data_IF_444253587018
#
_entry.id   IF_444253587018
#
_cell.length_a   1.000
_cell.length_b   1.000
_cell.length_c   1.000
_cell.angle_alpha   90.00
_cell.angle_beta   90.00
_cell.angle_gamma   90.00
#
_symmetry.space_group_name_H-M   'P 1'
#
loop_
_entity.id
_entity.type
_entity.pdbx_description
1 polymer ?
#
# COMPACT_ATOMS: atom_id res chain seq x y z
N UNK A 1 31.27 64.67 29.65
CA UNK A 1 29.53 64.85 30.01
C UNK A 1 28.89 63.15 29.04
N UNK A 2 28.26 62.45 29.71
CA UNK A 2 27.74 61.27 29.35
C UNK A 2 26.38 61.74 28.46
N UNK A 3 25.89 60.78 27.76
CA UNK A 3 24.77 60.51 26.83
C UNK A 3 24.87 59.30 26.01
N UNK A 4 25.00 58.21 26.87
CA UNK A 4 24.09 57.02 27.04
C UNK A 4 22.90 57.36 26.42
N UNK A 5 22.77 56.94 25.20
CA UNK A 5 22.11 56.09 23.79
C UNK A 5 22.02 55.11 24.00
N UNK A 6 20.69 54.17 24.11
CA UNK A 6 20.10 52.99 23.87
C UNK A 6 20.58 52.38 22.94
N UNK A 7 21.67 51.54 24.40
CA UNK A 7 21.62 49.48 24.25
C UNK A 7 20.11 48.89 24.34
N UNK A 8 18.79 49.26 24.59
CA UNK A 8 17.79 48.89 24.59
C UNK A 8 17.17 48.17 23.45
N UNK A 9 17.55 49.13 22.01
CA UNK A 9 16.75 48.45 21.23
C UNK A 9 17.15 47.60 20.18
N UNK A 10 18.53 47.15 20.58
CA UNK A 10 18.96 46.03 20.06
C UNK A 10 18.34 44.74 20.43
N UNK A 11 17.86 44.49 21.58
CA UNK A 11 17.66 43.39 22.29
C UNK A 11 16.19 43.33 22.16
N UNK A 12 15.41 43.56 21.52
CA UNK A 12 13.84 43.81 21.60
C UNK A 12 13.46 42.97 19.75
N UNK A 13 14.46 42.71 19.22
CA UNK A 13 14.01 42.01 17.80
C UNK A 13 14.59 40.75 17.63
N UNK A 14 14.97 40.12 18.41
CA UNK A 14 15.57 38.61 18.90
C UNK A 14 14.19 37.82 19.34
N UNK A 15 13.07 38.35 19.19
CA UNK A 15 12.42 37.13 20.47
C UNK A 15 10.88 36.89 19.11
N UNK A 16 10.79 36.67 18.39
CA UNK A 16 9.93 36.28 17.35
C UNK A 16 10.34 35.44 16.20
N UNK A 17 10.88 34.55 16.58
CA UNK A 17 11.16 33.30 15.35
C UNK A 17 11.14 32.00 16.27
N UNK A 18 10.56 31.64 17.12
CA UNK A 18 10.75 30.33 16.77
C UNK A 18 9.53 29.77 16.13
N UNK A 19 9.90 28.78 15.58
CA UNK A 19 9.48 27.54 14.38
C UNK A 19 8.41 27.14 15.84
N UNK A 20 7.03 27.12 15.56
CA UNK A 20 6.00 26.44 16.29
C UNK A 20 6.31 24.88 15.68
N UNK A 21 7.15 23.64 16.69
CA UNK A 21 7.26 22.56 15.91
C UNK A 21 6.29 22.20 16.27
N UNK A 22 5.04 21.43 15.18
CA UNK A 22 3.99 20.85 15.13
C UNK A 22 4.31 19.75 14.55
N UNK A 23 5.51 18.79 15.46
CA UNK A 23 5.56 17.51 15.69
C UNK A 23 5.13 16.92 16.97
N UNK A 24 3.42 16.81 17.12
CA UNK A 24 2.50 15.32 17.95
C UNK A 24 3.80 14.60 17.56
N UNK A 25 5.14 14.22 18.42
CA UNK A 25 5.36 12.93 18.32
C UNK A 25 4.51 11.56 18.93
N UNK A 26 4.11 10.60 17.97
CA UNK A 26 3.13 10.24 18.33
C UNK A 26 3.60 8.98 19.73
N UNK A 27 3.53 9.64 20.60
CA UNK A 27 4.00 8.22 21.60
C UNK A 27 3.20 7.13 21.34
N UNK A 28 3.79 5.71 21.76
CA UNK A 28 3.49 4.37 21.44
C UNK A 28 2.18 4.56 22.15
N UNK A 29 0.56 4.15 22.25
CA UNK A 29 -0.54 3.86 22.90
C UNK A 29 -0.18 3.16 23.82
N UNK A 30 -0.79 3.60 24.96
CA UNK A 30 -1.19 2.89 26.57
C UNK A 30 -1.56 1.50 25.76
N UNK A 31 -2.53 1.26 25.27
CA UNK A 31 -3.06 0.55 25.02
C UNK A 31 -2.15 -0.35 23.65
N UNK A 32 -1.32 -0.32 23.02
CA UNK A 32 -0.15 -1.04 22.65
C UNK A 32 0.73 -1.45 23.42
N UNK A 33 1.52 -0.76 24.61
CA UNK A 33 2.04 -1.21 25.96
C UNK A 33 1.57 -2.31 26.66
N UNK A 34 0.27 -2.13 26.85
CA UNK A 34 -0.27 -3.46 27.35
C UNK A 34 -0.61 -4.71 26.52
N UNK A 35 -1.09 -4.49 25.56
CA UNK A 35 -1.09 -5.71 24.29
C UNK A 35 0.52 -6.08 24.26
N UNK A 36 1.42 -5.65 24.02
CA UNK A 36 2.52 -6.00 23.91
C UNK A 36 3.23 -6.87 25.28
N UNK A 37 2.72 -6.23 26.41
CA UNK A 37 3.49 -7.09 27.75
C UNK A 37 2.46 -8.00 27.83
N UNK A 38 1.45 -8.10 27.40
CA UNK A 38 0.39 -9.21 28.09
C UNK A 38 0.74 -10.42 27.25
N UNK A 39 1.15 -10.06 25.97
CA UNK A 39 2.12 -11.31 24.60
C UNK A 39 2.99 -11.57 25.52
N UNK A 40 4.20 -10.58 25.98
CA UNK A 40 5.22 -11.02 26.51
C UNK A 40 4.94 -12.30 27.72
N UNK A 41 4.04 -11.72 28.44
CA UNK A 41 4.05 -13.06 29.76
C UNK A 41 3.25 -13.84 29.26
N UNK A 42 2.73 -14.07 28.34
CA UNK A 42 1.90 -15.13 28.11
C UNK A 42 2.82 -15.91 27.24
N UNK A 43 4.05 -15.61 26.85
CA UNK A 43 4.95 -16.66 26.27
C UNK A 43 6.45 -16.91 26.97
N UNK A 44 6.24 -15.99 27.96
CA UNK A 44 7.18 -16.45 29.45
C UNK A 44 8.61 -15.63 28.73
N UNK A 45 8.62 -14.18 27.99
CA UNK A 45 9.62 -13.71 27.33
C UNK A 45 9.92 -12.69 29.06
N UNK A 46 11.05 -12.35 28.69
CA UNK A 46 11.42 -11.56 30.21
C UNK A 46 11.12 -10.02 29.88
N UNK A 47 10.56 -9.25 30.56
CA UNK A 47 9.99 -7.75 30.71
C UNK A 47 11.05 -7.21 30.03
N UNK A 48 12.36 -7.31 30.61
CA UNK A 48 13.50 -6.08 30.07
C UNK A 48 13.79 -6.47 28.45
N UNK A 49 13.89 -7.42 27.95
CA UNK A 49 13.88 -7.74 26.55
C UNK A 49 12.89 -6.92 25.40
N UNK A 50 11.48 -7.62 25.93
CA UNK A 50 10.48 -6.77 25.75
C UNK A 50 10.59 -4.56 25.89
N UNK A 51 10.53 -4.49 26.89
CA UNK A 51 11.04 -3.30 27.35
C UNK A 51 11.92 -2.59 26.21
N UNK A 52 13.21 -3.31 26.01
CA UNK A 52 14.36 -2.34 24.83
C UNK A 52 13.17 -2.09 23.64
N UNK A 53 12.80 -3.01 22.98
CA UNK A 53 11.79 -3.30 22.07
C UNK A 53 10.98 -2.12 21.99
N UNK A 54 9.62 -1.46 23.18
CA UNK A 54 9.27 -0.89 23.01
C UNK A 54 9.54 0.31 23.53
N UNK A 55 11.28 0.31 23.98
CA UNK A 55 12.03 1.38 24.01
C UNK A 55 12.34 2.31 22.60
N UNK A 56 12.32 1.26 21.59
CA UNK A 56 12.33 1.33 20.27
C UNK A 56 11.74 2.10 19.56
N UNK A 57 10.56 1.86 19.67
CA UNK A 57 9.14 2.43 19.33
C UNK A 57 8.92 3.51 19.63
N UNK A 58 9.09 4.14 20.93
CA UNK A 58 9.00 5.15 21.81
C UNK A 58 9.79 6.52 21.36
N UNK A 59 11.16 5.63 21.05
CA UNK A 59 12.18 6.79 20.62
C UNK A 59 11.83 7.14 19.11
N UNK A 60 11.40 6.16 18.05
CA UNK A 60 10.82 6.21 16.88
C UNK A 60 9.38 7.38 16.77
N UNK A 61 8.77 7.40 17.70
CA UNK A 61 7.79 8.04 17.98
C UNK A 61 7.91 9.27 18.35
N UNK A 62 9.10 9.84 18.92
CA UNK A 62 9.49 10.92 19.80
C UNK A 62 10.48 11.85 18.61
N UNK A 63 10.80 11.20 17.51
CA UNK A 63 11.54 11.43 15.73
C UNK A 63 10.28 11.85 15.09
N UNK A 64 9.17 11.68 15.57
CA UNK A 64 8.03 12.09 14.77
C UNK A 64 7.73 10.57 13.41
N UNK A 65 8.17 8.81 13.61
CA UNK A 65 8.46 8.18 12.87
C UNK A 65 6.70 7.28 13.42
N UNK A 66 6.00 6.79 12.11
CA UNK A 66 5.05 6.36 12.62
C UNK A 66 5.20 5.37 13.55
N UNK A 67 4.25 5.28 15.02
CA UNK A 67 4.95 4.22 15.71
C UNK A 67 3.75 2.72 16.09
N UNK A 68 2.44 3.18 15.30
CA UNK A 68 2.04 1.89 14.82
C UNK A 68 2.14 0.69 14.03
N UNK A 69 2.74 0.95 12.92
CA UNK A 69 3.36 0.02 12.10
C UNK A 69 4.83 -0.89 13.28
N UNK A 70 5.60 -0.11 13.93
CA UNK A 70 6.25 -0.58 14.45
C UNK A 70 6.02 -1.54 15.68
N UNK A 71 4.87 -1.16 16.64
CA UNK A 71 3.82 -1.43 17.43
C UNK A 71 3.65 -3.10 17.05
N UNK A 72 2.63 -2.66 15.98
CA UNK A 72 2.28 -3.97 15.11
C UNK A 72 3.13 -5.16 14.81
N UNK A 73 4.65 -4.54 14.12
CA UNK A 73 5.24 -5.54 14.22
C UNK A 73 5.83 -6.26 15.58
N UNK A 74 6.37 -5.46 16.31
CA UNK A 74 6.89 -6.02 17.86
C UNK A 74 5.48 -7.01 18.14
N UNK A 75 4.49 -6.67 18.22
CA UNK A 75 2.83 -7.44 18.36
C UNK A 75 2.73 -9.10 17.73
N UNK A 76 3.03 -8.54 16.29
CA UNK A 76 3.16 -9.89 15.14
C UNK A 76 4.43 -10.22 15.52
N UNK A 77 5.41 -10.34 15.87
CA UNK A 77 6.64 -11.26 16.68
C UNK A 77 6.37 -11.94 17.65
N UNK A 78 5.82 -11.29 18.88
CA UNK A 78 5.54 -11.99 19.98
C UNK A 78 4.26 -12.43 19.74
N UNK A 79 3.43 -12.75 18.94
CA UNK A 79 2.49 -13.13 18.86
C UNK A 79 2.66 -14.68 18.05
N UNK A 80 3.47 -14.45 17.92
CA UNK A 80 4.34 -15.97 16.51
C UNK A 80 5.08 -16.88 17.54
N UNK A 81 5.51 -16.01 19.11
CA UNK A 81 6.52 -16.59 20.04
C UNK A 81 7.95 -16.49 19.29
N UNK A 82 8.68 -15.18 18.38
CA UNK A 82 9.55 -14.83 18.21
C UNK A 82 10.28 -14.54 18.81
N UNK A 83 11.52 -14.46 19.48
CA UNK A 83 12.13 -14.12 20.49
C UNK A 83 12.66 -12.58 20.27
N UNK A 84 12.20 -11.57 21.76
CA UNK A 84 12.84 -10.29 21.40
C UNK A 84 13.93 -10.03 20.43
N UNK A 85 14.90 -10.48 21.05
CA UNK A 85 15.95 -10.40 20.06
C UNK A 85 16.28 -10.48 18.65
N UNK A 86 15.91 -11.51 17.96
CA UNK A 86 15.31 -11.47 16.71
C UNK A 86 14.32 -10.43 16.04
N UNK A 87 13.22 -10.02 16.76
CA UNK A 87 12.42 -8.98 16.47
C UNK A 87 13.27 -7.50 16.17
N UNK A 88 14.43 -7.49 17.31
CA UNK A 88 15.56 -6.39 17.34
C UNK A 88 15.81 -5.86 15.93
N UNK A 89 16.35 -6.89 14.95
CA UNK A 89 16.78 -6.19 13.91
C UNK A 89 16.19 -5.91 12.80
N UNK A 90 14.78 -6.54 12.81
CA UNK A 90 13.67 -6.17 11.75
C UNK A 90 13.22 -5.47 12.41
N UNK A 91 13.07 -4.43 13.35
CA UNK A 91 12.19 -3.32 14.27
C UNK A 91 13.54 -2.45 13.54
N UNK A 92 15.06 -2.19 13.95
CA UNK A 92 16.10 -1.30 13.68
C UNK A 92 15.60 -1.00 12.13
N UNK A 93 15.69 -1.78 11.27
CA UNK A 93 15.81 -2.22 9.59
C UNK A 93 14.46 -1.59 9.50
N UNK A 94 13.32 -1.47 10.02
CA UNK A 94 12.07 -0.52 10.04
C UNK A 94 12.38 0.87 10.01
N UNK A 95 12.74 1.20 11.01
CA UNK A 95 12.90 2.68 11.51
C UNK A 95 13.72 3.04 10.63
N UNK A 96 14.87 2.46 10.40
CA UNK A 96 15.59 2.85 8.84
C UNK A 96 15.47 3.45 7.90
N UNK A 97 13.98 2.64 7.29
CA UNK A 97 13.43 2.78 6.11
C UNK A 97 12.28 4.03 6.23
N UNK A 98 11.96 3.74 7.51
CA UNK A 98 11.26 5.46 7.90
C UNK A 98 11.67 6.27 8.26
N UNK A 99 12.92 6.41 8.34
CA UNK A 99 14.17 7.81 8.55
C UNK A 99 14.26 8.55 6.93
N UNK A 100 14.38 7.07 6.12
CA UNK A 100 15.32 6.98 4.31
C UNK A 100 13.54 8.14 4.15
N UNK A 101 11.82 7.19 3.88
CA UNK A 101 11.18 7.89 3.52
C UNK A 101 10.57 9.63 4.00
N UNK A 102 11.08 9.45 5.45
CA UNK A 102 10.81 11.03 5.76
C UNK A 102 11.82 12.07 4.90
N UNK A 103 12.94 11.40 4.67
CA UNK A 103 14.07 12.36 4.39
C UNK A 103 13.56 12.68 2.50
N UNK A 104 13.70 11.79 1.80
CA UNK A 104 13.14 11.98 0.76
C UNK A 104 11.73 12.51 0.56
N UNK A 105 10.50 12.31 1.59
CA UNK A 105 9.53 12.95 1.54
C UNK A 105 9.63 14.89 1.66
N UNK A 106 10.37 14.75 2.77
CA UNK A 106 11.07 16.39 2.92
C UNK A 106 11.77 16.77 1.77
N UNK A 107 12.74 16.30 1.13
CA UNK A 107 13.46 17.01 -0.32
C UNK A 107 12.20 16.76 -1.13
N UNK A 108 11.46 16.10 -1.58
CA UNK A 108 10.29 15.90 -2.57
C UNK A 108 9.72 17.33 -1.95
N UNK A 109 9.18 17.56 -1.15
CA UNK A 109 8.49 19.25 -0.26
C UNK A 109 9.44 20.60 -0.76
N UNK A 110 10.78 20.18 -0.52
CA UNK A 110 11.59 21.39 -0.69
C UNK A 110 11.67 21.63 -2.23
N UNK A 111 11.14 20.94 -3.00
CA UNK A 111 11.58 20.80 -4.84
C UNK A 111 10.02 20.79 -5.50
N UNK A 112 9.40 21.74 -4.54
CA UNK A 112 7.90 21.91 -5.14
C UNK A 112 6.86 20.67 -5.15
N UNK A 113 6.93 19.61 -4.46
CA UNK A 113 5.50 18.74 -4.32
C UNK A 113 4.76 19.04 -3.53
N UNK A 114 3.25 19.02 -3.69
CA UNK A 114 2.06 19.52 -2.91
C UNK A 114 2.87 19.01 -1.50
N UNK A 115 2.48 19.71 -0.26
CA UNK A 115 2.72 19.50 0.63
C UNK A 115 0.99 19.27 1.50
N UNK A 116 0.42 18.18 1.19
CA UNK A 116 -0.86 18.04 1.29
C UNK A 116 -1.19 17.73 2.61
N UNK A 117 -2.55 17.22 3.29
CA UNK A 117 -2.61 16.62 4.20
C UNK A 117 -1.93 15.21 5.14
N UNK A 118 -1.49 15.96 6.43
CA UNK A 118 -1.08 15.32 7.05
C UNK A 118 -0.85 13.81 6.90
N UNK A 119 -2.76 13.30 6.95
CA UNK A 119 -2.92 11.86 6.58
C UNK A 119 -2.62 11.47 5.52
N UNK A 120 -2.41 12.01 4.60
CA UNK A 120 -1.75 11.72 2.90
C UNK A 120 0.08 11.47 3.00
N UNK A 121 0.49 12.94 3.76
CA UNK A 121 1.78 12.43 4.15
C UNK A 121 2.59 10.80 4.59
N UNK A 122 1.54 10.49 5.81
CA UNK A 122 1.42 9.70 6.48
C UNK A 122 1.82 8.26 5.81
N UNK A 123 0.93 8.11 5.10
CA UNK A 123 0.57 7.16 3.56
C UNK A 123 1.45 6.55 2.87
N UNK A 124 2.07 8.26 2.62
CA UNK A 124 3.33 8.20 1.71
C UNK A 124 4.37 8.30 2.28
N UNK A 125 4.77 8.27 3.27
CA UNK A 125 5.49 7.64 4.40
C UNK A 125 5.78 5.99 4.60
N UNK A 126 4.72 5.43 4.85
CA UNK A 126 4.44 3.97 5.46
C UNK A 126 4.79 3.74 3.93
N UNK A 127 4.12 4.14 2.60
CA UNK A 127 4.50 3.47 1.44
C UNK A 127 6.04 3.33 0.63
N UNK A 128 6.98 4.50 1.07
CA UNK A 128 7.80 4.18 0.56
C UNK A 128 8.58 3.59 1.74
N UNK A 129 8.14 3.35 3.13
CA UNK A 129 9.37 2.65 3.94
C UNK A 129 9.32 1.23 3.93
N UNK A 130 7.65 0.90 3.09
CA UNK A 130 7.68 -0.43 2.76
C UNK A 130 8.36 -1.20 1.33
N UNK A 131 8.63 0.29 -0.13
CA UNK A 131 9.08 0.03 -1.07
C UNK A 131 10.68 -0.62 -0.52
N UNK A 132 11.37 0.65 0.28
CA UNK A 132 12.71 0.20 1.04
C UNK A 132 12.53 -1.09 1.76
N UNK A 133 11.44 -1.51 2.50
CA UNK A 133 11.54 -2.77 3.12
C UNK A 133 11.76 -3.95 1.77
N UNK A 134 11.31 -3.78 0.11
CA UNK A 134 11.74 -4.86 -0.70
C UNK A 134 12.79 -4.42 -1.58
N UNK A 135 13.75 -3.34 -1.12
CA UNK A 135 15.27 -3.13 -1.75
C UNK A 135 15.13 -2.17 -2.87
N UNK A 136 13.93 -1.05 -3.15
CA UNK A 136 13.95 0.06 -3.27
C UNK A 136 15.33 1.32 -2.79
N UNK A 137 15.74 1.67 -3.31
CA UNK A 137 16.48 2.56 -2.92
C UNK A 137 15.94 4.35 -2.85
N UNK A 138 16.73 4.82 -1.69
CA UNK A 138 16.14 6.43 -1.61
C UNK A 138 16.92 7.01 -3.13
N UNK A 139 17.80 6.60 -3.73
CA UNK A 139 17.99 7.50 -4.80
C UNK A 139 17.20 6.73 -5.80
N UNK A 140 17.17 5.81 -6.22
CA UNK A 140 15.89 5.11 -6.93
C UNK A 140 14.68 5.97 -6.91
N UNK A 141 14.31 5.99 -5.76
CA UNK A 141 13.20 6.96 -5.83
C UNK A 141 13.16 8.60 -5.88
N UNK A 142 14.20 8.84 -5.39
CA UNK A 142 14.74 10.19 -6.30
C UNK A 142 14.89 10.62 -7.63
N UNK A 143 15.07 9.91 -8.40
CA UNK A 143 15.34 9.42 -9.79
C UNK A 143 13.85 9.02 -10.02
N UNK A 144 12.89 8.52 -9.88
CA UNK A 144 11.30 8.48 -9.84
C UNK A 144 10.43 9.45 -9.94
N UNK A 145 11.05 10.28 -8.69
CA UNK A 145 10.24 11.78 -8.67
C UNK A 145 11.14 12.60 -9.42
N UNK A 146 11.88 12.64 -9.78
CA UNK A 146 12.28 13.30 -11.38
C UNK A 146 11.86 12.89 -12.12
N UNK A 147 11.98 11.93 -12.52
CA UNK A 147 11.55 11.50 -14.09
C UNK A 147 9.69 11.29 -14.28
N UNK A 148 8.98 10.87 -12.63
CA UNK A 148 7.70 11.13 -12.96
C UNK A 148 6.66 12.43 -13.06
N UNK A 149 7.87 13.33 -12.80
CA UNK A 149 7.44 15.04 -12.64
C UNK A 149 7.31 15.49 -13.83
N UNK A 150 6.19 16.05 -14.07
CA UNK A 150 5.74 16.72 -15.83
C UNK A 150 5.90 18.07 -15.31
N UNK A 151 6.25 18.47 -16.65
CA UNK A 151 6.76 20.42 -16.17
C UNK A 151 4.84 21.10 -15.85
N UNK A 152 5.13 21.83 -15.30
CA UNK A 152 3.96 22.38 -14.74
C UNK A 152 3.19 21.78 -14.18
N UNK A 153 3.24 20.19 -13.66
CA UNK A 153 1.96 19.35 -12.78
C UNK A 153 3.17 18.94 -11.67
N UNK A 154 2.17 19.47 -10.15
CA UNK A 154 3.05 19.07 -9.00
C UNK A 154 2.89 17.61 -8.65
N UNK A 155 3.97 16.94 -8.02
CA UNK A 155 3.73 15.89 -7.92
C UNK A 155 3.02 15.39 -6.62
N UNK A 156 2.41 14.72 -6.08
CA UNK A 156 1.22 14.27 -4.47
C UNK A 156 2.31 13.20 -4.16
N UNK A 157 2.55 13.44 -2.66
CA UNK A 157 3.33 12.11 -1.42
C UNK A 157 2.51 11.17 -2.01
N UNK A 158 1.66 10.41 -2.00
CA UNK A 158 0.62 9.25 -2.66
C UNK A 158 1.16 8.96 -3.40
N UNK A 159 0.95 9.97 -4.83
CA UNK A 159 1.88 9.10 -6.22
C UNK A 159 3.46 8.96 -6.06
N UNK A 160 3.81 9.47 -5.15
CA UNK A 160 5.47 9.09 -4.82
C UNK A 160 5.67 7.74 -4.12
N UNK A 161 5.15 7.60 -3.61
CA UNK A 161 4.83 6.33 -2.55
C UNK A 161 4.14 5.54 -2.90
N UNK A 162 2.99 5.63 -4.10
CA UNK A 162 2.88 4.23 -5.01
C UNK A 162 3.56 3.97 -5.98
N UNK A 163 4.15 5.39 -6.56
CA UNK A 163 5.35 4.92 -7.50
C UNK A 163 6.45 3.81 -7.46
N UNK A 164 6.83 4.13 -5.75
CA UNK A 164 7.99 3.43 -5.20
C UNK A 164 7.79 2.03 -5.17
N UNK A 165 6.38 2.18 -4.75
CA UNK A 165 5.93 0.74 -4.23
C UNK A 165 5.92 -0.34 -5.61
N UNK A 166 5.07 0.08 -6.61
CA UNK A 166 5.51 0.01 -8.28
C UNK A 166 6.64 -0.93 -8.33
N UNK A 167 7.51 0.28 -8.19
CA UNK A 167 8.72 -0.01 -8.71
C UNK A 167 9.51 -1.38 -7.85
N UNK A 168 9.51 -0.86 -6.69
CA UNK A 168 10.10 -2.21 -5.64
C UNK A 168 9.55 -3.58 -6.37
N UNK A 169 8.11 -3.61 -6.47
CA UNK A 169 7.65 -4.74 -7.21
C UNK A 169 8.00 -4.84 -8.64
N UNK A 170 8.11 -4.26 -9.52
CA UNK A 170 8.97 -4.65 -10.56
C UNK A 170 10.26 -5.29 -10.51
N UNK A 171 10.82 -4.99 -9.67
CA UNK A 171 12.37 -4.95 -9.36
C UNK A 171 12.29 -6.42 -8.63
N UNK A 172 11.11 -6.48 -8.15
CA UNK A 172 11.19 -8.30 -7.53
C UNK A 172 11.30 -8.79 -8.93
N UNK A 173 10.61 -8.52 -10.21
CA UNK A 173 10.68 -9.22 -11.43
C UNK A 173 11.92 -9.43 -12.42
N UNK A 174 13.19 -9.08 -11.26
CA UNK A 174 14.12 -9.29 -11.93
C UNK A 174 14.68 -7.99 -12.90
N UNK A 175 13.70 -6.67 -12.99
CA UNK A 175 13.69 -5.97 -14.10
C UNK A 175 14.90 -4.97 -13.78
N UNK A 176 15.65 -4.24 -14.43
CA UNK A 176 16.79 -3.26 -14.07
C UNK A 176 16.38 -2.07 -13.54
N UNK A 177 16.32 -1.93 -12.07
CA UNK A 177 15.38 -0.45 -11.29
C UNK A 177 15.45 0.53 -12.69
N UNK A 178 16.77 1.38 -13.29
CA UNK A 178 16.30 2.03 -14.33
C UNK A 178 15.25 1.92 -14.94
N UNK A 179 15.21 0.86 -15.78
CA UNK A 179 13.87 0.40 -17.07
C UNK A 179 12.40 0.67 -16.09
N UNK A 180 12.59 -0.31 -15.00
CA UNK A 180 11.48 -0.40 -14.18
C UNK A 180 11.30 0.87 -13.33
N UNK A 181 11.68 2.00 -13.10
CA UNK A 181 11.53 3.50 -12.74
C UNK A 181 11.05 4.20 -14.14
N UNK A 182 11.73 4.05 -14.87
CA UNK A 182 11.04 4.61 -16.49
C UNK A 182 9.54 4.26 -16.85
N UNK A 183 9.40 3.04 -16.79
CA UNK A 183 7.84 2.67 -16.81
C UNK A 183 6.67 3.37 -15.71
N UNK A 184 7.29 3.07 -14.43
CA UNK A 184 6.46 3.70 -13.37
C UNK A 184 6.43 5.23 -13.68
N UNK A 185 7.77 5.74 -14.61
CA UNK A 185 7.48 7.27 -14.72
C UNK A 185 6.32 7.89 -15.43
N UNK A 186 6.46 6.81 -16.51
CA UNK A 186 5.94 7.17 -17.92
C UNK A 186 4.33 6.90 -17.47
N UNK A 187 3.77 6.10 -16.67
CA UNK A 187 2.54 5.71 -15.96
C UNK A 187 1.93 7.15 -14.64
N UNK A 188 2.88 7.65 -14.63
CA UNK A 188 2.80 8.81 -13.36
C UNK A 188 2.64 10.18 -14.55
N UNK A 189 3.12 10.49 -15.71
CA UNK A 189 3.34 11.57 -16.58
C UNK A 189 2.25 11.20 -17.59
N UNK A 190 1.41 9.78 -17.66
CA UNK A 190 0.25 10.23 -18.02
C UNK A 190 -1.11 10.06 -17.09
N UNK A 191 -0.77 10.39 -15.99
CA UNK A 191 -2.05 10.18 -14.96
C UNK A 191 -2.41 9.32 -14.34
N UNK A 192 -1.68 7.93 -14.17
CA UNK A 192 -1.89 7.22 -13.45
C UNK A 192 -2.51 7.09 -12.20
N UNK A 193 -2.89 6.20 -11.56
CA UNK A 193 -3.57 6.66 -10.05
C UNK A 193 -1.99 5.52 -9.72
N UNK A 194 -2.01 5.78 -8.61
CA UNK A 194 -1.09 4.61 -7.37
C UNK A 194 -1.79 3.25 -7.52
N UNK A 195 -3.26 3.27 -7.49
CA UNK A 195 -3.81 1.72 -7.84
C UNK A 195 -3.18 0.96 -8.91
N UNK A 196 -3.69 1.77 -9.82
CA UNK A 196 -3.47 1.40 -11.63
C UNK A 196 -1.86 0.82 -11.89
N UNK A 197 -0.95 2.30 -11.08
CA UNK A 197 0.52 1.78 -11.37
C UNK A 197 0.88 0.20 -10.25
N UNK A 198 0.20 0.21 -8.93
CA UNK A 198 0.36 -1.55 -8.59
C UNK A 198 0.05 -2.45 -9.49
N UNK A 199 -1.16 -2.52 -9.95
CA UNK A 199 -1.69 -3.57 -10.79
C UNK A 199 -0.53 -3.55 -11.66
N UNK A 200 -0.38 -2.30 -12.66
CA UNK A 200 0.79 -2.57 -14.18
C UNK A 200 2.09 -3.39 -12.98
N UNK A 201 2.30 -3.24 -12.30
CA UNK A 201 3.60 -3.88 -11.54
C UNK A 201 3.49 -5.18 -11.62
N UNK A 202 2.12 -5.35 -11.26
CA UNK A 202 1.70 -6.94 -10.50
C UNK A 202 1.88 -7.60 -12.19
N UNK A 203 1.48 -7.08 -13.10
CA UNK A 203 1.28 -7.56 -14.12
C UNK A 203 2.97 -7.84 -14.76
N UNK A 204 3.34 -6.31 -14.68
CA UNK A 204 4.88 -6.64 -15.28
C UNK A 204 5.61 -7.65 -14.48
N UNK A 205 5.26 -8.37 -12.87
CA UNK A 205 6.00 -9.14 -12.33
C UNK A 205 5.18 -10.41 -12.66
N UNK A 206 4.12 -10.38 -13.11
CA UNK A 206 3.72 -11.97 -13.80
C UNK A 206 3.94 -12.62 -15.01
N UNK A 207 4.43 -11.63 -16.08
CA UNK A 207 5.11 -11.47 -16.97
C UNK A 207 6.75 -11.53 -16.63
N UNK A 208 7.24 -11.44 -15.60
CA UNK A 208 8.58 -11.30 -15.25
C UNK A 208 9.64 -12.63 -16.36
N UNK A 209 9.36 -13.15 -16.77
CA UNK A 209 9.67 -14.36 -17.55
C UNK A 209 10.16 -13.89 -18.85
N UNK A 210 9.07 -13.38 -19.50
CA UNK A 210 8.68 -13.04 -20.57
C UNK A 210 9.99 -11.27 -20.95
N UNK A 211 9.93 -10.84 -20.04
CA UNK A 211 11.19 -9.49 -20.10
C UNK A 211 12.35 -10.48 -20.02
N UNK A 212 13.11 -11.73 -19.44
CA UNK A 212 14.23 -11.98 -19.36
C UNK A 212 14.32 -12.71 -20.86
N UNK A 213 13.20 -13.50 -20.94
CA UNK A 213 13.05 -13.65 -22.37
C UNK A 213 13.04 -12.81 -23.78
N UNK A 214 13.50 -11.75 -23.72
CA UNK A 214 13.39 -10.29 -24.39
C UNK A 214 12.22 -10.72 -25.35
N UNK A 215 10.69 -11.23 -24.81
CA UNK A 215 9.73 -11.55 -25.82
C UNK A 215 8.58 -10.05 -25.31
N UNK A 216 9.30 -9.07 -24.08
CA UNK A 216 8.75 -7.94 -23.85
C UNK A 216 9.60 -7.31 -23.21
N UNK A 217 9.73 -5.92 -23.91
CA UNK A 217 10.27 -4.95 -23.55
C UNK A 217 10.01 -3.63 -22.30
N UNK A 218 10.87 -3.32 -21.50
CA UNK A 218 10.10 -1.92 -20.90
C UNK A 218 10.37 -0.77 -21.85
N UNK A 219 10.70 -1.07 -22.78
CA UNK A 219 10.13 0.05 -24.14
C UNK A 219 9.32 0.01 -24.92
N UNK A 220 8.57 -1.16 -24.93
CA UNK A 220 7.69 -1.50 -25.59
C UNK A 220 6.17 -1.09 -24.51
N UNK A 221 6.69 -1.67 -23.69
CA UNK A 221 5.70 -0.90 -22.05
C UNK A 221 5.30 0.26 -22.08
N UNK A 222 6.38 1.10 -21.99
CA UNK A 222 6.67 2.61 -21.93
C UNK A 222 5.60 3.09 -23.16
N UNK A 223 6.23 2.74 -24.37
CA UNK A 223 5.69 3.43 -25.52
C UNK A 223 4.43 3.17 -25.86
N UNK A 224 3.86 1.84 -25.25
CA UNK A 224 2.32 1.92 -25.29
C UNK A 224 1.60 2.68 -23.89
N UNK A 225 1.87 3.08 -22.62
CA UNK A 225 1.18 3.70 -21.90
C UNK A 225 1.37 5.41 -22.49
N UNK A 226 2.33 5.47 -23.45
CA UNK A 226 2.72 7.12 -23.70
C UNK A 226 1.59 7.15 -25.06
N UNK A 227 1.11 6.12 -25.32
CA UNK A 227 -0.21 6.06 -25.95
C UNK A 227 -1.35 6.08 -25.84
N UNK A 228 -1.16 6.26 -24.18
CA UNK A 228 -2.45 6.19 -23.30
C UNK A 228 -3.28 4.73 -23.02
N UNK A 229 -2.52 3.30 -23.67
CA UNK A 229 -3.01 2.82 -23.46
C UNK A 229 -2.60 2.34 -21.52
N UNK A 230 -3.94 1.32 -21.17
CA UNK A 230 -4.29 1.42 -19.85
C UNK A 230 -3.41 -0.04 -19.32
N UNK A 231 -3.10 -0.39 -18.10
CA UNK A 231 -2.31 -1.67 -17.46
C UNK A 231 -3.14 -3.01 -17.99
N UNK A 232 -4.60 -3.23 -17.83
CA UNK A 232 -5.61 -4.23 -18.20
C UNK A 232 -5.37 -4.80 -20.07
N UNK A 233 -4.90 -3.58 -20.83
CA UNK A 233 -4.65 -3.78 -22.17
C UNK A 233 -3.61 -4.14 -22.73
N UNK A 234 -2.31 -3.61 -22.22
CA UNK A 234 -0.70 -3.95 -22.27
C UNK A 234 -0.63 -5.63 -22.59
N UNK A 235 -0.78 -6.43 -22.29
CA UNK A 235 -0.44 -7.99 -21.77
C UNK A 235 -1.75 -8.44 -22.77
N UNK A 236 -2.83 -8.29 -22.95
CA UNK A 236 -4.11 -8.79 -23.45
C UNK A 236 -4.03 -9.66 -25.03
N UNK A 237 -3.08 -8.60 -25.55
CA UNK A 237 -3.18 -9.43 -27.11
C UNK A 237 -1.77 -10.39 -27.26
N UNK A 238 -1.04 -11.21 -26.05
CA UNK A 238 0.08 -11.93 -26.36
C UNK A 238 -0.78 -13.46 -25.59
N UNK A 239 -1.80 -13.38 -24.89
CA UNK A 239 -2.18 -14.15 -24.22
C UNK A 239 -3.13 -15.11 -25.33
N UNK A 240 -3.13 -14.64 -26.74
CA UNK A 240 -4.09 -14.83 -28.07
C UNK A 240 -3.52 -15.40 -29.03
N UNK A 241 -2.05 -15.69 -28.69
CA UNK A 241 -1.32 -16.39 -29.86
C UNK A 241 -1.45 -17.82 -30.32
N UNK A 242 -2.05 -18.65 -28.55
CA UNK A 242 -2.45 -20.00 -28.30
C UNK A 242 -3.48 -20.49 -29.56
N UNK A 243 -3.07 -20.42 -30.99
CA UNK A 243 -3.13 -21.95 -31.82
C UNK A 243 -4.84 -21.98 -31.53
N UNK A 244 -5.85 -21.52 -31.60
CA UNK A 244 -7.34 -21.99 -31.99
C UNK A 244 -7.52 -22.44 -33.35
N UNK A 245 -6.66 -23.06 -33.95
CA UNK A 245 -7.45 -24.02 -35.14
C UNK A 245 -8.56 -24.56 -35.06
N UNK A 246 -9.28 -24.42 -34.75
CA UNK A 246 -10.54 -25.03 -34.86
C UNK A 246 -11.88 -24.68 -35.92
N UNK A 247 -11.46 -25.64 -36.74
CA UNK A 247 -12.47 -26.10 -37.89
C UNK A 247 -13.57 -26.61 -37.43
N UNK A 248 -14.72 -25.88 -37.05
CA UNK A 248 -15.97 -26.33 -37.18
C UNK A 248 -17.02 -25.68 -37.25
N UNK A 249 -17.48 -25.01 -38.16
CA UNK A 249 -18.34 -26.76 -39.34
C UNK A 249 -19.55 -26.55 -39.01
N UNK A 250 -20.95 -25.72 -39.50
CA UNK A 250 -21.95 -26.17 -39.59
C UNK A 250 -22.69 -24.99 -38.38
N UNK A 251 -24.05 -24.80 -38.11
CA UNK A 251 -25.04 -25.15 -39.27
C UNK A 251 -26.19 -24.43 -38.96
N UNK A 252 -26.94 -22.83 -40.22
CA UNK A 252 -28.13 -23.13 -40.25
C UNK A 252 -29.26 -23.53 -39.39
N UNK A 253 -30.06 -22.11 -38.83
CA UNK A 253 -31.35 -22.31 -39.28
C UNK A 253 -31.60 -21.81 -37.62
N UNK A 254 -32.30 -20.89 -37.20
CA UNK A 254 -33.75 -20.47 -37.88
C UNK A 254 -34.66 -19.94 -36.66
N UNK A 255 -35.45 -18.76 -37.31
CA UNK A 255 -36.85 -18.82 -36.60
C UNK A 255 -37.23 -18.58 -34.98
N UNK A 256 -37.31 -17.71 -34.44
CA UNK A 256 -38.69 -17.33 -34.60
C UNK A 256 -39.91 -17.36 -33.22
N UNK A 257 -40.36 -16.47 -32.78
CA UNK A 257 -41.49 -16.23 -31.69
C UNK A 257 -41.32 -16.71 -30.07
N UNK A 258 -41.10 -15.17 -29.21
CA UNK A 258 -42.77 -15.15 -29.59
C UNK A 258 -43.40 -16.41 -27.91
N UNK A 259 -43.12 -15.97 -26.66
CA UNK A 259 -44.63 -16.22 -26.14
C UNK A 259 -43.97 -15.51 -24.29
N UNK A 260 -44.88 -15.00 -24.28
CA UNK A 260 -44.90 -14.19 -22.03
C UNK A 260 -45.54 -15.74 -21.67
N UNK A 261 -46.49 -15.05 -20.35
CA UNK A 261 -47.61 -15.45 -19.55
C UNK A 261 -46.84 -17.20 -18.75
N UNK A 262 -47.22 -16.88 -17.81
CA UNK A 262 -47.92 -17.33 -16.64
C UNK A 262 -47.18 -18.30 -15.42
N UNK A 263 -47.09 -18.21 -14.21
CA UNK A 263 -47.78 -19.10 -13.36
C UNK A 263 -46.95 -19.90 -12.69
N UNK A 264 -46.40 -19.74 -11.36
CA UNK A 264 -47.01 -20.42 -10.02
C UNK A 264 -46.82 -21.67 -9.76
N UNK A 265 -46.94 -22.01 -9.23
CA UNK A 265 -47.18 -23.45 -7.84
C UNK A 265 -45.63 -24.53 -8.35
N UNK A 266 -45.02 -24.65 -7.29
CA UNK A 266 -45.49 -25.92 -6.78
C UNK A 266 -44.56 -27.25 -7.21
N UNK A 267 -43.81 -27.83 -6.08
CA UNK A 267 -43.55 -28.80 -6.48
C UNK A 267 -42.09 -29.74 -5.73
N UNK A 268 -42.55 -30.20 -4.27
CA UNK A 268 -41.84 -30.58 -3.14
C UNK A 268 -41.44 -31.98 -3.98
N UNK A 269 -40.61 -32.73 -3.97
CA UNK A 269 -40.48 -33.92 -3.82
C UNK A 269 -39.42 -34.52 -4.64
N UNK A 270 -38.52 -35.31 -4.38
CA UNK A 270 -37.64 -36.31 -3.20
C UNK A 270 -36.23 -37.14 -4.06
N UNK A 271 -35.68 -37.14 -3.11
CA UNK A 271 -34.62 -38.38 -3.31
C UNK A 271 -33.79 -38.81 -4.48
N UNK A 272 -32.26 -39.12 -4.25
CA UNK A 272 -31.40 -39.64 -4.72
C UNK A 272 -30.35 -39.49 -4.83
N UNK A 273 -29.29 -39.43 -3.63
CA UNK A 273 -28.57 -40.45 -3.64
C UNK A 273 -27.32 -40.97 -4.20
N UNK A 274 -26.20 -41.15 -3.15
CA UNK A 274 -24.64 -41.11 -3.44
C UNK A 274 -23.84 -40.05 -3.25
N UNK A 275 -23.05 -39.77 -2.18
CA UNK A 275 -21.87 -40.68 -1.59
C UNK A 275 -20.76 -40.21 -1.65
N UNK A 276 -20.73 -39.96 -0.70
CA UNK A 276 -19.62 -40.53 0.20
C UNK A 276 -18.23 -40.02 0.22
N UNK A 277 -17.87 -39.21 1.30
CA UNK A 277 -16.52 -39.32 1.85
C UNK A 277 -16.37 -38.39 2.97
N UNK A 278 -16.94 -38.55 4.33
CA UNK A 278 -16.54 -38.89 5.52
C UNK A 278 -14.83 -38.11 5.61
N UNK A 279 -14.68 -37.06 6.94
CA UNK A 279 -13.92 -37.67 7.91
C UNK A 279 -13.07 -36.94 7.89
N UNK A 280 -12.99 -35.34 8.35
CA UNK A 280 -12.49 -35.06 9.88
C UNK A 280 -12.74 -34.17 10.02
N UNK A 281 -13.46 -33.08 10.95
CA UNK A 281 -13.43 -33.57 13.03
C UNK A 281 -12.87 -32.33 13.15
N UNK A 282 -12.95 -31.71 14.02
CA UNK A 282 -14.31 -31.24 14.69
C UNK A 282 -13.43 -29.87 15.75
N UNK A 283 -14.78 -29.61 16.17
CA UNK A 283 -14.84 -28.93 17.50
C UNK A 283 -15.40 -27.57 17.14
N UNK A 284 -16.40 -27.05 17.45
CA UNK A 284 -17.04 -26.65 18.91
C UNK A 284 -16.21 -25.32 19.36
N UNK A 285 -16.97 -24.34 19.87
CA UNK A 285 -18.12 -24.03 20.05
C UNK A 285 -18.40 -22.19 20.53
N UNK A 286 -19.68 -21.92 20.16
CA UNK A 286 -20.66 -21.22 20.31
C UNK A 286 -19.68 -20.15 21.35
N UNK A 287 -20.74 -18.64 20.84
CA UNK A 287 -20.60 -17.84 21.50
C UNK A 287 -21.40 -16.15 20.88
N UNK A 288 -21.95 -16.03 20.15
CA UNK A 288 -23.23 -15.32 21.28
C UNK A 288 -23.46 -14.04 21.23
N UNK A 289 -24.59 -13.29 21.41
CA UNK A 289 -25.16 -12.14 21.28
C UNK A 289 -25.14 -11.27 20.29
N UNK A 290 -26.25 -10.85 19.00
CA UNK A 290 -27.17 -9.84 19.52
C UNK A 290 -26.53 -8.21 19.47
N UNK A 291 -26.54 -7.45 18.64
CA UNK A 291 -28.13 -6.50 18.85
C UNK A 291 -28.19 -5.78 17.43
N UNK A 292 -29.14 -5.30 16.87
CA UNK A 292 -29.99 -4.03 16.48
C UNK A 292 -29.24 -3.34 15.23
N UNK A 293 -30.58 -2.90 14.67
CA UNK A 293 -30.08 -1.82 13.41
C UNK A 293 -31.06 -1.47 12.57
N UNK A 294 -32.38 -1.48 13.18
CA UNK A 294 -33.57 -0.88 12.22
C UNK A 294 -33.62 0.24 11.56
N UNK A 295 -34.41 0.23 10.65
CA UNK A 295 -35.04 1.55 9.70
C UNK A 295 -33.72 2.21 8.38
N UNK A 296 -34.76 1.94 7.54
CA UNK A 296 -35.74 2.18 7.22
C UNK A 296 -36.81 3.12 5.57
N UNK A 297 -38.01 2.89 5.73
CA UNK A 297 -38.41 4.29 4.23
C UNK A 297 -37.88 4.00 2.92
N UNK A 298 -37.93 4.12 1.75
CA UNK A 298 -39.41 4.22 1.76
C UNK A 298 -39.54 5.02 0.32
N UNK A 299 -40.20 4.52 -0.52
CA UNK A 299 -40.61 5.84 -1.99
C UNK A 299 -41.46 5.51 -2.79
N UNK A 300 -43.08 4.99 -2.76
CA UNK A 300 -43.98 5.45 -3.99
C UNK A 300 -43.56 6.22 -5.19
N UNK A 301 -44.08 6.07 -6.14
CA UNK A 301 -44.77 6.70 -6.88
C UNK A 301 -45.20 6.69 -8.25
N UNK A 302 -46.59 6.30 -8.17
CA UNK A 302 -47.29 6.20 -9.24
C UNK A 302 -47.63 7.50 -9.93
N UNK A 303 -47.67 7.77 -10.94
CA UNK A 303 -47.86 8.79 -11.89
C UNK A 303 -47.79 9.05 -13.04
#
# INVERSE_FOLDING_TARGET
>A
MRKRIDIRVVLLCLALGLPAVPALAESLSTQDREAITRLSTARGHSAEEVNQLLNQVSRAGERGLPTEPLANKVKEGLAKGVEPRRIDPVLKQMVGNFESAREVLQESVTKGMVDQDQGNRQRAMESLAEAFGRGATADEVRDLARAGQRQGQRMSPDMLGGGAKSLAVIKEAMIPSKDGAAVVAEGMRQGFRPAELADLAREIKRHGSDFREGRITTESIRDQISRGERSDRLFRDQDHGGSGGGDRGGDRGGDRMDRGRDSDRGGRDDRGDRGDRSDRGGGRDDRGGRSDGGGGGGSGRDH
#
